data_IF_156628261474
#
_entry.id   IF_156628261474
#
_cell.length_a   1.000
_cell.length_b   1.000
_cell.length_c   1.000
_cell.angle_alpha   90.00
_cell.angle_beta   90.00
_cell.angle_gamma   90.00
#
_symmetry.space_group_name_H-M   'P 1'
#
loop_
_entity.id
_entity.type
_entity.pdbx_description
1 polymer ?
#
# COMPACT_ATOMS: atom_id res chain seq x y z
N UNK A 1 -25.52 -25.37 -27.46
CA UNK A 1 -25.16 -25.57 -26.53
C UNK A 1 -26.62 -26.03 -25.73
N UNK A 2 -27.18 -26.75 -24.58
CA UNK A 2 -28.26 -26.41 -24.13
C UNK A 2 -28.60 -25.22 -23.70
N UNK A 3 -27.32 -25.08 -22.74
CA UNK A 3 -27.10 -24.12 -22.00
C UNK A 3 -25.44 -23.28 -21.43
N UNK A 4 -25.41 -21.94 -21.38
CA UNK A 4 -23.75 -21.83 -21.12
C UNK A 4 -24.07 -20.72 -19.95
N UNK A 5 -23.07 -20.99 -19.06
CA UNK A 5 -22.83 -20.05 -17.95
C UNK A 5 -21.84 -19.01 -18.10
N UNK A 6 -21.84 -17.39 -18.49
CA UNK A 6 -21.04 -16.57 -18.51
C UNK A 6 -20.16 -16.04 -17.18
N UNK A 7 -20.47 -17.24 -16.15
CA UNK A 7 -20.13 -16.59 -15.26
C UNK A 7 -20.33 -15.60 -14.16
N UNK A 8 -19.50 -14.82 -13.05
CA UNK A 8 -19.38 -14.23 -12.68
C UNK A 8 -18.89 -12.82 -13.48
N UNK A 9 -19.52 -12.07 -14.01
CA UNK A 9 -19.38 -10.45 -14.59
C UNK A 9 -19.79 -9.30 -13.69
N UNK A 10 -19.08 -8.09 -13.72
CA UNK A 10 -19.07 -7.19 -12.50
C UNK A 10 -20.11 -6.29 -13.54
N UNK A 11 -20.85 -5.59 -13.23
CA UNK A 11 -21.92 -4.66 -13.42
C UNK A 11 -21.38 -3.43 -13.60
N UNK A 12 -22.14 -3.32 -14.95
CA UNK A 12 -21.14 -2.32 -15.95
C UNK A 12 -20.36 -2.62 -16.93
N UNK A 13 -20.00 -4.18 -16.73
CA UNK A 13 -18.99 -4.74 -17.82
C UNK A 13 -20.19 -5.48 -18.69
N UNK A 14 -18.73 -6.14 -19.35
CA UNK A 14 -18.77 -7.11 -20.25
C UNK A 14 -19.02 -8.34 -20.50
N UNK A 15 -18.94 -9.81 -20.39
CA UNK A 15 -17.86 -10.79 -20.73
C UNK A 15 -17.31 -11.03 -22.05
N UNK A 16 -16.20 -11.65 -21.79
CA UNK A 16 -16.11 -12.14 -23.13
C UNK A 16 -17.05 -12.82 -24.29
N UNK A 17 -17.25 -12.27 -25.62
CA UNK A 17 -17.99 -13.15 -26.57
C UNK A 17 -17.95 -14.64 -26.45
N UNK A 18 -19.18 -15.20 -26.43
CA UNK A 18 -19.58 -16.71 -26.92
C UNK A 18 -20.25 -16.90 -28.04
N UNK A 19 -19.32 -18.41 -28.57
CA UNK A 19 -20.07 -18.02 -30.25
C UNK A 19 -21.04 -19.08 -30.07
N UNK A 20 -22.11 -19.29 -30.32
CA UNK A 20 -23.14 -20.38 -31.03
C UNK A 20 -23.51 -20.27 -32.00
N UNK A 21 -23.43 -21.95 -32.44
CA UNK A 21 -23.65 -22.27 -34.01
C UNK A 21 -25.12 -22.86 -33.95
N UNK A 22 -26.40 -22.01 -34.59
CA UNK A 22 -27.48 -23.05 -34.91
C UNK A 22 -27.36 -23.86 -36.27
N UNK A 23 -27.84 -25.09 -36.34
CA UNK A 23 -27.81 -26.02 -37.50
C UNK A 23 -29.23 -26.26 -38.15
N UNK A 24 -29.35 -26.38 -38.87
CA UNK A 24 -30.53 -26.73 -39.81
C UNK A 24 -30.11 -28.49 -39.60
N UNK A 25 -30.87 -29.08 -38.72
CA UNK A 25 -30.55 -31.02 -39.02
C UNK A 25 -31.45 -31.67 -39.82
N UNK A 26 -32.38 -31.05 -40.61
CA UNK A 26 -33.47 -31.58 -41.40
C UNK A 26 -33.24 -31.16 -43.08
N UNK A 27 -33.84 -31.69 -44.09
CA UNK A 27 -33.73 -31.80 -45.14
C UNK A 27 -34.34 -30.71 -45.68
N UNK A 28 -35.01 -30.08 -45.21
CA UNK A 28 -35.66 -28.95 -46.14
C UNK A 28 -34.96 -27.26 -45.91
N UNK A 29 -35.58 -26.23 -45.92
CA UNK A 29 -34.65 -25.22 -46.24
C UNK A 29 -35.69 -24.64 -44.75
N UNK A 30 -34.51 -24.19 -43.45
CA UNK A 30 -35.58 -23.81 -41.95
C UNK A 30 -35.48 -22.10 -42.37
N UNK A 31 -36.30 -21.33 -42.06
CA UNK A 31 -36.61 -20.11 -41.84
C UNK A 31 -36.96 -19.70 -40.73
N UNK A 32 -36.65 -18.68 -40.07
CA UNK A 32 -37.23 -17.84 -38.75
C UNK A 32 -36.46 -16.69 -38.26
N UNK A 33 -36.31 -16.33 -36.81
CA UNK A 33 -35.77 -15.30 -36.28
C UNK A 33 -34.80 -15.48 -35.14
N UNK A 34 -33.85 -14.88 -35.18
CA UNK A 34 -32.84 -14.99 -33.72
C UNK A 34 -33.31 -14.30 -32.77
N UNK A 35 -33.50 -13.76 -31.85
CA UNK A 35 -33.67 -13.13 -30.74
C UNK A 35 -33.70 -13.44 -28.85
N UNK A 36 -33.32 -12.60 -28.17
CA UNK A 36 -33.06 -12.88 -26.73
C UNK A 36 -34.42 -12.30 -26.05
N UNK A 37 -35.03 -13.42 -25.32
CA UNK A 37 -36.17 -13.71 -24.83
C UNK A 37 -36.19 -13.48 -22.91
N UNK A 38 -36.78 -13.70 -22.28
CA UNK A 38 -36.92 -13.96 -21.01
C UNK A 38 -37.07 -12.38 -19.69
N UNK A 39 -36.65 -12.37 -18.63
CA UNK A 39 -36.71 -11.27 -17.85
C UNK A 39 -35.48 -10.19 -17.83
N UNK A 40 -34.36 -11.09 -18.25
CA UNK A 40 -32.93 -10.37 -17.78
C UNK A 40 -32.49 -10.13 -19.30
N UNK A 41 -33.67 -10.51 -20.39
CA UNK A 41 -32.43 -10.18 -21.82
C UNK A 41 -31.85 -9.40 -21.91
N UNK A 42 -32.49 -8.17 -21.74
CA UNK A 42 -31.46 -6.77 -21.22
C UNK A 42 -30.42 -6.69 -20.79
N UNK A 43 -30.24 -7.64 -20.10
CA UNK A 43 -28.60 -8.09 -19.72
C UNK A 43 -27.60 -8.83 -20.67
N UNK A 44 -28.23 -9.07 -21.71
CA UNK A 44 -27.31 -9.89 -22.67
C UNK A 44 -27.01 -9.27 -23.81
N UNK A 45 -26.28 -9.34 -24.71
CA UNK A 45 -26.29 -8.66 -26.27
C UNK A 45 -26.26 -9.55 -27.60
N UNK A 46 -26.55 -9.67 -28.37
CA UNK A 46 -26.08 -10.63 -29.85
C UNK A 46 -25.62 -9.46 -29.94
N UNK A 47 -24.13 -9.95 -30.23
CA UNK A 47 -23.70 -9.14 -30.77
C UNK A 47 -23.49 -9.51 -32.70
N UNK A 48 -23.51 -9.68 -33.10
CA UNK A 48 -23.69 -10.29 -34.14
C UNK A 48 -24.35 -12.22 -34.66
N UNK A 49 -25.06 -12.20 -35.76
CA UNK A 49 -26.27 -13.07 -35.96
C UNK A 49 -27.72 -13.15 -35.32
N UNK A 50 -27.94 -12.02 -35.09
CA UNK A 50 -29.30 -11.88 -34.58
C UNK A 50 -30.39 -11.58 -35.88
N UNK A 51 -31.55 -11.57 -35.26
CA UNK A 51 -32.79 -11.25 -36.91
C UNK A 51 -32.82 -12.38 -37.59
N UNK A 52 -33.61 -12.25 -38.18
CA UNK A 52 -34.13 -13.57 -39.57
C UNK A 52 -32.41 -14.50 -40.38
N UNK A 53 -33.15 -15.89 -40.65
CA UNK A 53 -31.95 -16.16 -41.29
C UNK A 53 -33.01 -17.34 -42.08
N UNK A 54 -31.90 -17.86 -42.96
CA UNK A 54 -32.42 -18.86 -43.78
C UNK A 54 -31.71 -20.09 -43.95
N UNK A 55 -31.82 -21.05 -43.24
CA UNK A 55 -31.11 -22.33 -43.70
C UNK A 55 -31.27 -23.00 -44.38
N UNK A 56 -30.41 -23.63 -45.86
CA UNK A 56 -30.56 -25.04 -46.34
C UNK A 56 -30.11 -26.09 -45.51
N UNK A 57 -30.16 -27.42 -46.05
CA UNK A 57 -29.74 -28.55 -45.10
C UNK A 57 -28.66 -29.13 -44.96
N UNK A 58 -28.37 -29.19 -43.58
CA UNK A 58 -26.80 -29.04 -43.00
C UNK A 58 -26.53 -27.74 -42.67
N UNK A 59 -26.61 -26.61 -43.50
CA UNK A 59 -25.97 -25.62 -42.84
C UNK A 59 -25.81 -25.02 -42.02
N UNK A 60 -25.15 -23.99 -41.05
CA UNK A 60 -25.18 -23.31 -39.91
C UNK A 60 -25.38 -21.74 -39.91
N UNK A 61 -25.55 -21.18 -38.91
CA UNK A 61 -25.73 -19.58 -38.60
C UNK A 61 -24.66 -19.55 -37.57
N UNK A 62 -23.53 -18.58 -36.92
CA UNK A 62 -22.85 -18.37 -35.36
C UNK A 62 -23.68 -17.03 -35.40
N UNK A 63 -23.93 -16.91 -33.94
CA UNK A 63 -24.71 -16.58 -32.79
C UNK A 63 -23.53 -15.86 -32.35
N UNK A 64 -23.38 -14.62 -32.12
CA UNK A 64 -22.21 -14.20 -30.64
C UNK A 64 -23.28 -13.61 -29.71
N UNK A 65 -22.97 -13.64 -28.37
CA UNK A 65 -23.72 -13.32 -27.07
C UNK A 65 -22.80 -13.08 -25.92
N UNK A 66 -23.00 -11.30 -25.36
CA UNK A 66 -22.23 -11.14 -24.45
C UNK A 66 -23.00 -11.16 -23.29
N UNK A 67 -22.47 -11.20 -22.22
CA UNK A 67 -23.05 -11.16 -21.22
C UNK A 67 -22.81 -9.76 -20.15
N UNK A 68 -23.94 -8.62 -20.44
CA UNK A 68 -23.41 -7.31 -19.59
C UNK A 68 -24.40 -6.87 -18.35
N UNK A 69 -24.21 -7.74 -17.51
CA UNK A 69 -25.22 -6.92 -16.05
C UNK A 69 -24.97 -5.91 -15.87
N UNK A 70 -25.69 -5.09 -15.33
CA UNK A 70 -26.11 -3.70 -15.32
C UNK A 70 -26.62 -3.53 -13.84
N UNK A 71 -26.88 -5.22 -12.66
CA UNK A 71 -26.49 -4.83 -11.90
C UNK A 71 -26.22 -6.43 -11.02
N UNK A 72 -26.42 -6.38 -9.54
CA UNK A 72 -25.59 -7.83 -8.93
C UNK A 72 -26.91 -8.82 -8.94
N UNK A 73 -26.76 -10.03 -8.60
CA UNK A 73 -27.48 -11.48 -8.88
C UNK A 73 -27.54 -12.11 -9.81
N UNK A 74 -27.46 -13.10 -9.61
CA UNK A 74 -28.18 -13.87 -10.99
C UNK A 74 -28.73 -13.12 -11.75
N UNK A 75 -28.50 -13.31 -13.24
CA UNK A 75 -29.25 -12.99 -14.60
C UNK A 75 -29.13 -14.30 -15.66
N UNK A 76 -30.68 -14.43 -15.84
CA UNK A 76 -31.43 -15.42 -16.77
C UNK A 76 -31.88 -15.08 -17.66
N UNK A 77 -31.71 -15.40 -19.06
CA UNK A 77 -32.11 -14.93 -20.65
C UNK A 77 -32.51 -16.37 -21.51
N UNK A 78 -33.10 -16.40 -22.42
CA UNK A 78 -33.31 -17.57 -23.27
C UNK A 78 -32.31 -16.86 -24.17
N UNK A 79 -31.52 -17.48 -25.50
CA UNK A 79 -31.37 -17.26 -26.57
C UNK A 79 -32.30 -18.08 -27.43
N UNK A 80 -33.12 -17.67 -28.18
CA UNK A 80 -34.54 -18.06 -28.99
C UNK A 80 -34.21 -18.04 -30.41
N UNK A 81 -34.18 -19.01 -30.99
CA UNK A 81 -34.56 -19.56 -32.62
C UNK A 81 -35.84 -19.73 -32.56
N UNK A 82 -36.59 -18.40 -33.30
CA UNK A 82 -37.93 -18.59 -33.36
C UNK A 82 -37.81 -19.42 -34.62
N UNK A 83 -38.46 -20.53 -35.54
CA UNK A 83 -38.56 -21.23 -36.20
C UNK A 83 -39.99 -21.47 -36.97
N UNK A 84 -39.97 -20.91 -38.25
CA UNK A 84 -41.37 -21.37 -38.91
C UNK A 84 -41.58 -23.05 -38.60
N UNK A 85 -42.77 -23.29 -38.77
CA UNK A 85 -43.08 -25.02 -38.93
C UNK A 85 -42.82 -25.44 -37.77
N UNK A 86 -42.51 -25.24 -36.00
CA UNK A 86 -42.46 -25.64 -34.77
C UNK A 86 -40.85 -25.95 -34.87
N UNK A 87 -40.22 -25.57 -35.66
CA UNK A 87 -38.81 -26.19 -35.75
C UNK A 87 -37.60 -25.14 -34.76
N UNK A 88 -38.33 -24.39 -34.02
CA UNK A 88 -37.50 -23.84 -32.62
C UNK A 88 -36.84 -24.48 -32.32
N UNK A 89 -35.09 -23.60 -31.92
CA UNK A 89 -34.24 -24.50 -31.10
C UNK A 89 -34.08 -22.78 -29.85
N UNK A 90 -33.47 -23.50 -28.46
CA UNK A 90 -33.24 -22.73 -27.53
C UNK A 90 -31.71 -23.38 -26.86
N UNK A 91 -31.37 -22.19 -26.28
CA UNK A 91 -30.44 -21.83 -25.16
C UNK A 91 -30.58 -21.14 -24.21
N UNK A 92 -30.30 -21.88 -22.75
CA UNK A 92 -31.18 -20.89 -21.44
C UNK A 92 -28.97 -20.42 -21.54
N UNK A 93 -29.23 -18.52 -21.17
CA UNK A 93 -28.10 -18.11 -20.86
C UNK A 93 -28.02 -17.75 -19.17
N UNK A 94 -27.00 -17.79 -18.80
CA UNK A 94 -26.94 -17.84 -16.95
C UNK A 94 -25.63 -16.79 -17.02
N UNK A 95 -25.48 -16.21 -15.68
CA UNK A 95 -24.44 -15.46 -15.44
C UNK A 95 -24.94 -14.49 -14.13
N UNK A 96 -23.80 -14.43 -13.26
CA UNK A 96 -24.03 -13.48 -12.26
C UNK A 96 -23.54 -12.14 -12.58
N UNK A 97 -24.10 -11.15 -11.97
CA UNK A 97 -23.73 -9.56 -11.97
C UNK A 97 -22.87 -9.76 -10.33
N UNK A 98 -22.02 -9.21 -10.50
CA UNK A 98 -21.00 -8.85 -8.99
C UNK A 98 -21.15 -7.03 -8.71
N UNK A 99 -21.16 -6.86 -7.41
CA UNK A 99 -20.15 -5.52 -8.01
C UNK A 99 -18.88 -5.82 -7.39
N UNK A 100 -18.36 -4.81 -8.12
CA UNK A 100 -16.96 -4.53 -7.91
C UNK A 100 -16.46 -4.44 -6.32
N UNK A 101 -15.11 -4.91 -6.12
CA UNK A 101 -14.63 -4.64 -4.85
C UNK A 101 -14.57 -3.32 -4.54
N UNK A 102 -14.71 -2.67 -3.84
CA UNK A 102 -14.39 -1.13 -3.04
C UNK A 102 -13.08 -0.94 -3.47
N UNK A 103 -12.32 0.08 -3.85
CA UNK A 103 -10.76 0.43 -3.66
C UNK A 103 -10.59 0.43 -2.35
N UNK A 104 -9.78 -0.77 -1.92
CA UNK A 104 -9.44 -0.67 -0.32
C UNK A 104 -7.75 -0.38 -0.18
N UNK A 105 -6.99 0.02 0.79
CA UNK A 105 -5.37 0.04 1.10
C UNK A 105 -5.42 -0.28 2.65
N UNK A 106 -4.26 -0.31 3.03
CA UNK A 106 -3.76 -0.87 4.45
C UNK A 106 -2.97 -0.07 4.12
N UNK A 107 -2.98 0.41 5.80
CA UNK A 107 -1.50 1.29 6.39
C UNK A 107 -0.96 0.35 7.40
N UNK A 108 0.29 0.05 7.01
CA UNK A 108 1.06 -0.94 7.82
C UNK A 108 1.99 -0.09 8.96
N UNK A 109 2.88 -0.74 9.97
CA UNK A 109 3.24 0.22 10.94
C UNK A 109 4.85 0.47 10.18
N UNK A 110 5.28 1.62 10.58
CA UNK A 110 6.29 2.30 10.21
C UNK A 110 7.65 1.71 10.26
N UNK A 111 8.84 1.15 9.65
CA UNK A 111 9.97 0.50 10.23
C UNK A 111 11.08 1.60 9.42
N UNK A 112 12.50 1.09 9.76
CA UNK A 112 13.65 1.93 10.02
C UNK A 112 13.19 3.39 11.07
N UNK A 113 12.68 3.43 11.82
CA UNK A 113 12.18 4.67 12.23
C UNK A 113 14.04 5.33 13.27
N UNK A 114 14.47 6.10 12.57
CA UNK A 114 15.72 6.93 13.33
C UNK A 114 15.61 8.64 13.92
N UNK A 115 16.58 8.98 14.14
CA UNK A 115 16.02 10.67 14.59
C UNK A 115 15.50 10.80 13.87
N UNK A 116 15.70 11.20 12.40
CA UNK A 116 14.67 12.04 11.05
C UNK A 116 14.22 11.61 10.22
N UNK A 117 14.10 9.79 10.57
CA UNK A 117 13.60 9.27 9.09
C UNK A 117 12.67 8.39 10.01
N UNK A 118 12.12 7.68 8.40
CA UNK A 118 11.13 6.30 9.05
C UNK A 118 10.83 5.79 7.43
N UNK A 119 10.07 4.84 7.51
CA UNK A 119 9.56 3.90 5.93
C UNK A 119 8.29 3.68 6.43
N UNK A 120 7.75 4.03 5.34
CA UNK A 120 6.04 4.26 5.44
C UNK A 120 5.49 3.03 5.25
N UNK A 121 4.63 1.74 5.22
CA UNK A 121 4.40 0.95 4.51
C UNK A 121 3.12 0.61 4.44
N UNK A 122 2.56 0.17 3.20
CA UNK A 122 1.67 0.15 3.15
C UNK A 122 1.14 -1.19 2.10
N UNK A 123 -0.11 -1.69 2.04
CA UNK A 123 -0.83 -2.40 0.74
C UNK A 123 -2.06 -2.11 -0.16
N UNK A 124 -1.68 -2.30 -1.36
CA UNK A 124 -3.48 -1.99 -2.09
C UNK A 124 -3.79 -3.06 -2.19
N UNK A 125 -4.79 -3.51 -1.25
CA UNK A 125 -5.68 -4.67 -1.27
C UNK A 125 -6.81 -5.38 -2.35
N UNK A 126 -7.29 -4.43 -2.85
CA UNK A 126 -8.38 -4.19 -3.69
C UNK A 126 -8.48 -2.70 -4.79
N UNK A 127 -8.23 -3.02 -6.46
CA UNK A 127 -8.31 -1.64 -6.91
C UNK A 127 -9.42 -1.21 -7.45
N UNK A 128 -10.74 -2.02 -7.39
CA UNK A 128 -12.27 -1.31 -7.83
C UNK A 128 -11.80 -1.38 -9.52
N UNK A 129 -12.46 -0.65 -9.83
CA UNK A 129 -13.04 -0.51 -11.64
C UNK A 129 -11.32 -0.05 -11.75
N UNK A 130 -10.23 0.57 -11.48
CA UNK A 130 -9.52 1.13 -11.94
C UNK A 130 -8.07 0.36 -11.92
N UNK A 131 -7.96 0.38 -13.96
CA UNK A 131 -6.74 0.24 -14.77
C UNK A 131 -5.18 0.80 -14.29
N UNK A 132 -5.35 1.73 -13.24
CA UNK A 132 -4.31 2.32 -12.43
C UNK A 132 -4.64 2.90 -11.33
N UNK A 133 -4.19 2.42 -10.20
CA UNK A 133 -4.66 3.21 -8.96
C UNK A 133 -3.16 3.92 -8.39
N UNK A 134 -3.24 5.58 -7.86
CA UNK A 134 -2.25 6.25 -7.34
C UNK A 134 -2.35 6.00 -5.86
N UNK A 135 -1.22 5.59 -5.44
CA UNK A 135 -0.97 5.36 -3.88
C UNK A 135 -0.27 6.61 -3.50
N UNK A 136 -0.18 6.58 -1.88
CA UNK A 136 0.59 7.65 -1.46
C UNK A 136 0.53 7.61 0.14
N UNK A 137 1.17 8.23 1.09
CA UNK A 137 1.07 8.25 2.72
C UNK A 137 0.61 9.65 3.07
N UNK A 138 -0.30 9.78 3.54
CA UNK A 138 -0.90 10.94 4.13
C UNK A 138 -0.43 11.23 5.61
N UNK A 139 0.98 12.24 6.15
CA UNK A 139 1.50 12.39 7.28
C UNK A 139 1.56 13.56 8.20
N UNK A 140 1.86 13.36 9.29
CA UNK A 140 2.41 14.75 10.16
C UNK A 140 2.01 14.62 11.10
N UNK A 141 1.73 15.77 12.44
CA UNK A 141 1.86 15.69 13.90
C UNK A 141 0.46 15.10 14.70
N UNK A 142 -0.35 15.44 13.48
CA UNK A 142 -1.48 15.28 14.01
C UNK A 142 -2.47 14.01 12.98
N UNK A 143 -3.37 13.51 13.43
CA UNK A 143 -4.84 13.03 12.57
C UNK A 143 -5.16 14.59 11.22
N UNK A 144 -4.61 15.55 11.24
CA UNK A 144 -4.72 16.12 10.31
C UNK A 144 -3.47 15.82 9.17
N UNK A 145 -2.66 15.11 9.66
CA UNK A 145 -1.72 14.96 8.46
C UNK A 145 -0.73 16.26 7.72
N UNK A 146 -1.84 16.89 6.87
CA UNK A 146 -1.08 18.09 6.43
C UNK A 146 0.51 17.94 5.39
N UNK A 147 0.75 16.53 5.48
CA UNK A 147 1.94 16.31 4.18
C UNK A 147 1.71 14.97 3.75
N UNK A 148 1.89 15.15 2.23
CA UNK A 148 1.78 13.67 1.33
C UNK A 148 2.61 13.37 0.63
N UNK A 149 3.28 12.21 0.66
CA UNK A 149 4.16 11.27 -0.37
C UNK A 149 3.85 11.79 -1.96
N UNK A 150 5.06 11.91 -2.46
CA UNK A 150 4.46 11.79 -4.29
C UNK A 150 4.00 10.47 -4.36
N UNK A 151 2.58 10.52 -4.95
CA UNK A 151 2.18 9.60 -5.50
C UNK A 151 2.47 8.56 -6.90
N UNK A 152 2.38 7.04 -6.27
CA UNK A 152 3.20 6.47 -7.07
C UNK A 152 1.68 5.57 -7.98
N UNK A 153 2.10 5.08 -9.09
CA UNK A 153 1.12 4.67 -9.81
C UNK A 153 0.91 2.72 -9.80
N UNK A 154 0.42 2.02 -9.27
CA UNK A 154 0.44 0.58 -9.08
C UNK A 154 -0.87 0.07 -10.20
N UNK A 155 -0.12 -0.80 -11.28
CA UNK A 155 -1.56 -1.82 -12.06
C UNK A 155 -1.91 -2.89 -11.28
N UNK A 156 -1.20 -3.40 -10.35
CA UNK A 156 -1.52 -4.91 -9.64
C UNK A 156 -1.45 -4.48 -7.85
N UNK A 157 -2.26 -5.32 -7.06
CA UNK A 157 -2.57 -5.05 -5.79
C UNK A 157 -1.23 -5.84 -5.30
N UNK A 158 -1.14 -5.34 -3.54
CA UNK A 158 0.27 -5.53 -3.47
C UNK A 158 1.14 -4.21 -2.52
N UNK A 159 1.99 -4.90 -1.63
CA UNK A 159 2.82 -3.98 -1.28
C UNK A 159 3.50 -2.80 -1.56
N UNK A 160 3.47 -1.27 -1.43
CA UNK A 160 4.23 -0.33 -1.23
C UNK A 160 4.91 0.20 -0.20
N UNK A 161 6.08 0.94 -0.50
CA UNK A 161 6.75 1.58 0.90
C UNK A 161 7.36 3.16 0.14
N UNK A 162 7.21 3.91 1.03
CA UNK A 162 8.05 5.11 0.91
C UNK A 162 8.73 5.90 2.36
N UNK A 163 10.28 5.97 1.48
CA UNK A 163 10.93 6.52 2.66
C UNK A 163 10.51 8.21 3.12
N UNK A 164 10.64 8.78 4.28
CA UNK A 164 10.99 9.95 5.03
C UNK A 164 11.81 10.52 5.35
N UNK A 165 12.29 11.37 5.25
CA UNK A 165 13.22 12.48 5.70
C UNK A 165 13.23 13.76 6.15
N UNK A 166 14.12 14.22 7.08
CA UNK A 166 13.68 15.31 7.57
C UNK A 166 12.69 15.98 8.54
N UNK A 167 12.40 14.67 9.47
CA UNK A 167 11.88 14.70 10.70
C UNK A 167 12.06 14.91 11.96
N UNK A 168 11.50 15.41 12.65
CA UNK A 168 12.10 16.15 14.10
C UNK A 168 11.96 15.00 15.04
N UNK A 169 13.13 14.99 15.96
CA UNK A 169 13.75 14.02 17.07
C UNK A 169 12.57 14.00 17.75
N UNK A 170 12.48 12.44 18.61
CA UNK A 170 11.27 12.16 19.73
C UNK A 170 10.46 13.42 19.26
N UNK A 171 9.69 12.63 18.58
CA UNK A 171 8.13 13.50 17.77
C UNK A 171 7.25 12.04 16.79
N UNK A 172 6.36 12.52 17.66
CA UNK A 172 5.46 11.21 17.25
C UNK A 172 4.58 12.03 15.89
N UNK A 173 4.85 10.74 14.96
CA UNK A 173 3.99 11.16 13.40
C UNK A 173 3.18 10.42 13.21
N UNK A 174 1.70 10.52 12.82
CA UNK A 174 0.52 10.05 12.54
C UNK A 174 0.69 9.71 10.59
N UNK A 175 0.11 8.44 10.41
CA UNK A 175 0.04 8.45 8.73
C UNK A 175 -1.02 7.46 8.55
N UNK A 176 -1.66 8.02 7.62
CA UNK A 176 -2.48 7.02 6.84
C UNK A 176 -2.29 6.57 5.26
N UNK A 177 -2.28 5.25 4.33
CA UNK A 177 -2.21 5.01 3.12
C UNK A 177 -3.51 5.48 2.95
N UNK A 178 -3.04 6.31 1.42
CA UNK A 178 -4.46 6.34 0.80
C UNK A 178 -4.13 6.04 -0.94
N UNK A 179 -5.64 5.44 -1.58
CA UNK A 179 -5.70 5.08 -2.62
C UNK A 179 -6.06 6.08 -3.63
N UNK A 180 -5.67 6.32 -5.01
CA UNK A 180 -6.77 7.05 -5.73
C UNK A 180 -6.89 6.52 -7.22
N UNK A 181 -8.26 5.56 -7.28
CA UNK A 181 -8.30 5.22 -8.47
C UNK A 181 -9.60 5.69 -9.11
N UNK A 182 -10.86 5.65 -9.88
CA UNK A 182 -12.20 5.52 -9.84
C UNK A 182 -13.09 5.86 -8.84
N UNK A 183 -12.20 5.73 -7.01
CA UNK A 183 -12.68 6.94 -6.01
C UNK A 183 -11.33 6.55 -5.25
N UNK A 184 -11.84 7.30 -4.32
CA UNK A 184 -10.30 7.35 -3.49
C UNK A 184 -10.87 6.42 -2.12
N UNK A 185 -10.02 6.01 -1.73
CA UNK A 185 -10.31 4.86 -0.24
C UNK A 185 -8.55 5.61 0.71
N UNK A 186 -9.18 5.36 2.32
CA UNK A 186 -7.71 5.07 2.87
C UNK A 186 -7.98 4.75 3.85
N UNK A 187 -6.50 3.95 4.35
CA UNK A 187 -6.17 3.18 5.44
C UNK A 187 -6.41 3.76 6.70
N UNK A 188 -6.33 2.57 7.71
CA UNK A 188 -6.30 3.29 8.90
C UNK A 188 -5.15 3.81 9.44
N UNK A 189 -5.81 5.34 10.14
CA UNK A 189 -4.20 6.06 11.15
C UNK A 189 -3.60 5.02 11.66
N UNK A 190 -2.54 5.00 11.67
CA UNK A 190 -1.26 4.48 12.12
C UNK A 190 -0.09 5.41 12.65
N UNK A 191 0.83 5.68 13.96
CA UNK A 191 1.60 6.52 14.53
C UNK A 191 3.01 6.04 14.94
N UNK A 192 4.18 6.58 14.64
CA UNK A 192 5.17 6.01 15.07
C UNK A 192 5.68 7.37 15.18
N UNK A 193 7.19 7.00 16.20
CA UNK A 193 7.89 8.06 17.25
C UNK A 193 9.36 8.24 16.82
N UNK A 194 9.76 9.06 16.36
CA UNK A 194 11.28 9.13 16.03
C UNK A 194 12.03 9.24 17.04
N UNK A 195 13.19 8.75 16.54
CA UNK A 195 14.33 8.19 17.92
C UNK A 195 14.70 9.55 18.70
N UNK A 196 14.55 9.55 20.28
CA UNK A 196 15.42 11.22 20.38
C UNK A 196 16.63 11.04 19.88
N UNK A 197 16.85 12.61 19.77
CA UNK A 197 18.26 13.36 19.19
C UNK A 197 19.44 12.97 20.24
N UNK A 198 20.04 12.54 20.77
CA UNK A 198 21.04 12.43 21.90
C UNK A 198 21.59 13.86 22.08
N UNK A 199 20.69 15.19 22.94
CA UNK A 199 20.81 16.56 23.46
C UNK A 199 20.83 16.16 25.18
N UNK A 200 22.07 16.29 25.69
CA UNK A 200 21.96 16.21 27.62
C UNK A 200 22.06 17.99 27.41
N UNK A 201 21.20 18.63 28.60
CA UNK A 201 21.47 19.64 28.80
C UNK A 201 21.43 19.22 30.39
N UNK A 202 22.33 19.86 31.18
CA UNK A 202 22.78 19.81 32.74
C UNK A 202 22.50 20.71 33.08
N UNK A 203 21.82 20.81 34.27
CA UNK A 203 21.72 22.27 35.46
C UNK A 203 22.64 21.63 36.66
N UNK A 204 23.85 22.25 36.82
CA UNK A 204 24.68 22.15 38.32
C UNK A 204 24.15 22.17 39.53
N UNK A 205 24.28 21.52 40.70
CA UNK A 205 24.48 21.90 42.41
C UNK A 205 25.49 20.62 42.72
N UNK A 206 26.22 21.33 43.39
CA UNK A 206 27.23 21.21 44.27
C UNK A 206 27.97 20.07 44.50
N UNK A 207 29.20 19.70 43.84
CA UNK A 207 30.19 19.02 44.80
C UNK A 207 30.55 17.60 44.88
N UNK A 208 29.99 16.88 44.35
CA UNK A 208 30.32 15.34 43.87
C UNK A 208 29.06 14.69 43.10
N UNK A 209 29.76 14.83 41.81
CA UNK A 209 28.86 13.84 40.72
C UNK A 209 29.01 12.77 40.22
N UNK A 210 28.99 11.41 39.98
CA UNK A 210 28.80 10.19 39.58
C UNK A 210 27.71 10.66 38.24
N UNK A 211 28.12 11.03 37.12
CA UNK A 211 27.53 10.61 35.60
C UNK A 211 27.44 9.65 35.58
N UNK A 212 26.10 9.11 34.55
CA UNK A 212 25.53 8.01 34.02
C UNK A 212 25.18 8.61 32.67
N UNK A 213 25.67 8.06 31.40
CA UNK A 213 24.97 8.88 30.30
C UNK A 213 23.92 7.09 29.81
N UNK A 214 23.38 7.34 29.04
CA UNK A 214 22.77 6.20 28.17
C UNK A 214 23.36 6.93 26.52
N UNK A 215 24.04 6.35 25.84
CA UNK A 215 23.82 5.90 24.50
C UNK A 215 23.05 4.80 23.50
N UNK A 216 22.49 5.84 23.09
CA UNK A 216 21.39 5.44 22.05
C UNK A 216 22.28 4.58 21.02
N UNK A 217 21.92 3.30 20.19
CA UNK A 217 22.22 2.55 19.33
C UNK A 217 22.69 3.24 17.64
N UNK A 218 22.23 4.39 17.44
CA UNK A 218 22.57 4.65 16.33
C UNK A 218 23.47 6.07 16.48
N UNK A 219 24.54 5.90 16.83
CA UNK A 219 26.17 7.01 16.66
C UNK A 219 25.61 8.35 17.06
N UNK A 220 26.71 8.96 17.77
CA UNK A 220 27.69 9.84 17.93
C UNK A 220 26.54 10.17 19.81
N UNK A 221 27.22 10.11 21.01
CA UNK A 221 26.75 10.79 21.97
C UNK A 221 28.21 12.34 21.74
N UNK A 222 27.80 13.21 21.62
CA UNK A 222 29.22 14.33 21.91
C UNK A 222 28.49 14.68 23.46
N UNK A 223 29.44 15.17 24.41
CA UNK A 223 29.31 15.93 25.28
C UNK A 223 29.36 17.41 25.14
N UNK A 224 28.79 18.50 25.09
CA UNK A 224 28.63 20.08 25.38
C UNK A 224 29.11 20.38 26.70
N UNK A 225 30.30 20.85 26.50
CA UNK A 225 31.20 21.44 27.97
C UNK A 225 31.17 22.66 27.69
N UNK A 226 30.71 24.15 28.18
CA UNK A 226 30.69 25.42 28.37
C UNK A 226 31.51 25.35 29.46
N UNK A 227 32.89 26.08 28.66
CA UNK A 227 34.62 25.64 30.06
C UNK A 227 34.04 27.06 31.08
N UNK A 228 34.15 26.74 32.22
CA UNK A 228 34.39 27.31 33.02
C UNK A 228 36.01 27.55 32.87
N UNK A 229 36.65 29.02 32.48
CA UNK A 229 38.15 28.99 32.68
C UNK A 229 38.49 28.79 33.42
N UNK A 230 38.13 28.06 35.28
CA UNK A 230 39.03 27.68 36.04
C UNK A 230 38.73 26.02 36.29
N UNK A 231 37.59 25.20 35.40
CA UNK A 231 37.76 23.89 35.77
C UNK A 231 38.86 23.20 35.32
N UNK A 232 39.23 22.18 35.79
CA UNK A 232 40.03 20.84 34.98
C UNK A 232 39.19 19.80 34.91
N UNK A 233 38.16 19.12 34.16
CA UNK A 233 38.11 18.19 33.92
C UNK A 233 39.06 17.01 33.57
N UNK A 234 39.07 16.09 34.52
CA UNK A 234 40.39 14.92 34.96
C UNK A 234 39.20 13.45 34.29
N UNK A 235 38.14 13.20 34.59
CA UNK A 235 37.65 11.86 34.43
C UNK A 235 36.74 12.18 33.96
N UNK A 236 35.86 11.27 33.03
CA UNK A 236 34.63 11.21 32.87
C UNK A 236 34.17 9.46 32.86
N UNK A 237 33.00 9.20 33.42
CA UNK A 237 32.66 8.00 33.52
C UNK A 237 31.32 7.68 32.76
N UNK A 238 31.02 6.17 31.81
CA UNK A 238 29.96 6.32 31.27
C UNK A 238 29.48 5.21 31.33
N UNK A 239 28.27 4.67 30.91
CA UNK A 239 27.73 2.89 31.60
C UNK A 239 27.64 2.97 30.54
N UNK A 240 27.57 1.57 29.81
CA UNK A 240 27.08 1.25 28.20
C UNK A 240 26.31 0.00 28.36
N UNK A 241 25.08 -0.12 27.62
CA UNK A 241 24.40 -1.37 27.28
C UNK A 241 24.12 -2.30 25.85
N UNK A 242 24.20 -3.16 26.43
CA UNK A 242 24.43 -4.06 25.04
C UNK A 242 25.34 -4.39 24.12
N UNK A 243 25.80 -5.44 23.03
CA UNK A 243 27.07 -5.36 21.95
C UNK A 243 26.56 -4.24 21.20
N UNK A 244 27.38 -3.28 21.27
CA UNK A 244 26.89 -1.61 20.75
C UNK A 244 28.56 -1.99 19.37
N UNK A 245 28.42 -1.24 18.40
CA UNK A 245 29.17 -0.72 17.63
C UNK A 245 30.34 0.36 18.36
N UNK A 246 31.59 0.14 17.71
CA UNK A 246 32.22 1.71 18.31
C UNK A 246 31.31 2.86 18.70
N UNK A 247 31.67 3.40 19.67
CA UNK A 247 31.16 4.69 20.14
C UNK A 247 32.51 5.41 20.03
N UNK A 248 32.38 6.84 19.14
CA UNK A 248 33.04 7.89 19.58
C UNK A 248 32.68 9.00 20.86
N UNK A 249 33.13 8.79 21.82
CA UNK A 249 33.49 9.90 23.14
C UNK A 249 33.98 11.33 22.68
N UNK A 250 33.29 12.27 22.69
CA UNK A 250 33.97 13.68 22.17
C UNK A 250 33.39 14.49 23.58
N UNK A 251 34.43 15.50 23.95
CA UNK A 251 34.47 16.48 24.44
C UNK A 251 34.05 17.60 23.53
N UNK A 252 34.02 18.75 23.32
CA UNK A 252 33.61 20.18 22.59
C UNK A 252 34.24 21.31 23.65
N UNK A 253 34.55 22.04 22.44
CA UNK A 253 35.00 23.38 22.90
C UNK A 253 33.86 24.41 23.21
N UNK A 254 33.83 25.61 23.88
CA UNK A 254 32.40 26.55 23.68
C UNK A 254 32.50 26.97 22.50
N UNK A 255 33.42 26.67 21.12
CA UNK A 255 33.67 27.09 19.70
C UNK A 255 33.34 25.81 19.13
N UNK A 256 32.83 24.70 19.62
CA UNK A 256 32.17 23.50 19.12
C UNK A 256 33.24 22.75 18.57
N UNK A 257 34.59 23.20 18.73
CA UNK A 257 35.77 22.32 18.44
C UNK A 257 36.07 21.05 19.32
N UNK A 258 36.73 20.12 18.55
CA UNK A 258 36.77 18.95 19.25
C UNK A 258 38.17 18.78 19.77
N UNK A 259 38.15 18.87 21.63
CA UNK A 259 38.83 19.09 22.09
C UNK A 259 39.47 17.69 22.93
N UNK A 260 38.67 17.12 22.62
CA UNK A 260 38.92 15.30 23.00
C UNK A 260 38.15 14.83 22.28
N UNK A 261 38.98 12.97 21.84
CA UNK A 261 38.10 12.03 21.30
C UNK A 261 38.62 10.75 21.50
N UNK A 262 37.46 9.86 21.91
CA UNK A 262 38.42 9.07 22.28
C UNK A 262 37.18 7.41 21.73
N UNK A 263 37.46 6.83 20.64
CA UNK A 263 36.62 5.78 20.41
C UNK A 263 36.74 4.63 21.22
N UNK A 264 35.30 4.30 21.98
CA UNK A 264 35.36 3.59 22.54
C UNK A 264 34.71 1.90 22.28
N UNK A 265 34.92 0.89 22.29
CA UNK A 265 34.50 -0.06 22.00
C UNK A 265 33.72 -0.85 23.29
N UNK A 266 32.23 -0.32 23.27
CA UNK A 266 32.04 -1.34 24.38
C UNK A 266 31.49 -2.34 24.71
N UNK A 267 31.97 -3.09 25.93
CA UNK A 267 30.96 -4.39 26.70
C UNK A 267 29.85 -3.39 27.45
N UNK A 268 29.28 -4.40 27.85
CA UNK A 268 27.89 -3.78 28.70
C UNK A 268 29.05 -3.35 30.09
N UNK A 269 29.28 -2.52 31.04
CA UNK A 269 29.97 -2.11 31.88
C UNK A 269 30.12 -0.61 32.30
N UNK A 270 30.64 -0.09 33.40
CA UNK A 270 31.08 1.21 33.88
C UNK A 270 32.55 1.38 32.80
N UNK A 271 32.88 2.63 32.49
CA UNK A 271 33.90 3.14 31.67
C UNK A 271 34.47 4.10 32.19
N UNK A 272 35.31 3.94 32.36
CA UNK A 272 35.97 5.50 33.32
C UNK A 272 37.59 5.49 31.91
N UNK A 273 37.11 7.39 31.74
CA UNK A 273 38.61 7.49 30.36
C UNK A 273 38.99 9.12 31.48
N UNK A 274 39.87 8.44 31.15
CA UNK A 274 41.27 9.81 31.97
C UNK A 274 41.47 11.06 30.85
N UNK A 275 40.81 12.08 31.33
CA UNK A 275 41.13 13.13 30.05
C UNK A 275 42.22 14.15 31.03
N UNK A 276 42.90 14.02 32.15
CA UNK A 276 43.78 14.65 32.34
C UNK A 276 45.31 15.01 31.80
N UNK A 277 45.60 14.42 30.48
CA UNK A 277 46.74 14.27 30.15
C UNK A 277 46.51 15.08 29.10
N UNK A 278 45.23 15.62 28.21
CA UNK A 278 44.84 16.70 27.41
C UNK A 278 44.48 17.90 28.18
N UNK A 279 45.67 18.45 28.21
CA UNK A 279 45.08 20.58 28.61
C UNK A 279 43.59 20.40 27.77
N UNK A 280 42.86 20.72 28.44
CA UNK A 280 41.59 21.31 27.95
C UNK A 280 41.88 22.85 27.95
N UNK A 281 42.96 23.33 27.07
CA UNK A 281 42.92 24.83 27.23
C UNK A 281 41.95 25.48 26.80
N UNK A 282 42.31 26.66 27.58
CA UNK A 282 40.89 27.88 27.51
C UNK A 282 40.68 28.33 26.26
#
# INVERSE_FOLDING_TARGET
PYSYDYGNVEAGQCSATYSFTLQNTGGGTATGSVSLTGTNANQFTITSGDGSFSLGAGATKTINVKFCPTSEGGKSATLYADGSNCNDDSSYLLGTGVVEGALTVTTNDATNITTKSATLNGNLDNRGTASTVYVSFEYGLTTAYGSETTPQAMTTTGPFSFPLTGLSPNTTYHVRAKAVGGSTSYGLDKSFTTSQSGAVELSYDDGSAEFGFMASQNGLGAVLFDAIPSMKITKLKFYTWGDMIPVEVCILSSSQDIIFSQVVTPSPGWYEVDVSQENILT
#
